data_IF_595905948274
#
_entry.id   IF_595905948274
#
_cell.length_a   1.000
_cell.length_b   1.000
_cell.length_c   1.000
_cell.angle_alpha   90.00
_cell.angle_beta   90.00
_cell.angle_gamma   90.00
#
_symmetry.space_group_name_H-M   'P 1'
#
loop_
_entity.id
_entity.type
_entity.pdbx_description
1 polymer ?
#
# COMPACT_ATOMS: atom_id res chain seq x y z
N UNK A 1 -3.96 29.29 -25.19
CA UNK A 1 -3.65 28.49 -26.42
C UNK A 1 -4.54 26.65 -25.87
N UNK A 2 -5.27 26.17 -26.93
CA UNK A 2 -6.48 25.72 -26.42
C UNK A 2 -6.16 24.08 -26.87
N UNK A 3 -6.00 23.64 -25.60
CA UNK A 3 -5.90 21.99 -25.58
C UNK A 3 -7.27 21.57 -26.02
N UNK A 4 -7.10 20.66 -27.32
CA UNK A 4 -8.81 20.13 -28.05
C UNK A 4 -8.76 18.59 -26.49
N UNK A 5 -9.95 18.75 -26.32
CA UNK A 5 -10.16 17.60 -25.45
C UNK A 5 -10.59 16.62 -26.76
N UNK A 6 -9.75 15.79 -26.91
CA UNK A 6 -10.38 14.44 -27.99
C UNK A 6 -11.22 12.97 -27.39
N UNK A 7 -12.55 13.51 -27.28
CA UNK A 7 -13.35 12.18 -27.01
C UNK A 7 -13.17 10.76 -28.00
N UNK A 8 -11.96 10.47 -27.48
CA UNK A 8 -11.46 9.03 -27.96
C UNK A 8 -11.90 8.06 -26.66
N UNK A 9 -13.16 7.19 -27.07
CA UNK A 9 -13.60 6.56 -26.39
C UNK A 9 -12.86 5.46 -25.82
N UNK A 10 -12.67 4.40 -24.75
CA UNK A 10 -11.85 3.90 -24.42
C UNK A 10 -11.59 2.47 -24.95
N UNK A 11 -12.59 2.31 -25.67
CA UNK A 11 -13.28 0.72 -26.58
C UNK A 11 -11.97 0.58 -27.78
N UNK A 12 -11.70 2.08 -28.72
CA UNK A 12 -10.92 1.21 -29.81
C UNK A 12 -9.56 0.91 -29.22
N UNK A 13 -8.88 0.65 -28.30
CA UNK A 13 -7.43 0.50 -28.19
C UNK A 13 -7.30 -0.77 -27.76
N UNK A 14 -8.45 -1.48 -27.21
CA UNK A 14 -8.54 -3.19 -27.51
C UNK A 14 -7.89 -3.80 -28.60
N UNK A 15 -8.13 -3.61 -29.56
CA UNK A 15 -8.30 -4.53 -30.77
C UNK A 15 -6.62 -4.39 -31.44
N UNK A 16 -5.54 -3.89 -30.95
CA UNK A 16 -4.46 -3.79 -31.35
C UNK A 16 -3.85 -4.26 -30.26
N UNK A 17 -2.77 -5.67 -30.08
CA UNK A 17 -2.05 -6.09 -29.05
C UNK A 17 -1.13 -4.87 -28.38
N UNK A 18 -1.54 -4.06 -27.70
CA UNK A 18 -0.72 -3.11 -27.26
C UNK A 18 -0.47 -3.90 -25.65
N UNK A 19 0.36 -3.55 -25.46
CA UNK A 19 0.77 -3.83 -23.35
C UNK A 19 0.10 -2.74 -22.76
N UNK A 20 -0.97 -3.13 -22.25
CA UNK A 20 -1.67 -2.04 -21.45
C UNK A 20 -0.40 -1.53 -19.95
N UNK A 21 0.36 -0.55 -20.09
CA UNK A 21 0.93 -0.79 -18.84
C UNK A 21 -0.11 0.53 -18.49
N UNK A 22 -0.06 -0.17 -16.67
CA UNK A 22 -1.14 0.97 -16.13
C UNK A 22 0.18 1.44 -15.23
N UNK A 23 0.39 2.73 -15.59
CA UNK A 23 1.79 3.88 -14.69
C UNK A 23 0.97 4.36 -13.33
N UNK A 24 0.45 3.49 -12.63
CA UNK A 24 -0.01 4.21 -11.12
C UNK A 24 0.42 5.15 -10.84
N UNK A 25 0.35 6.47 -10.63
CA UNK A 25 1.34 7.08 -9.85
C UNK A 25 0.63 6.70 -8.34
N UNK A 26 0.97 6.07 -7.57
CA UNK A 26 0.83 5.88 -6.29
C UNK A 26 1.59 6.94 -5.15
N UNK A 27 0.55 7.92 -4.95
CA UNK A 27 1.45 8.63 -3.93
C UNK A 27 1.85 7.96 -2.27
N UNK A 28 1.60 6.86 -2.56
CA UNK A 28 1.75 6.01 -1.09
C UNK A 28 3.61 6.16 -1.48
N UNK A 29 4.07 5.22 -2.96
CA UNK A 29 5.09 5.45 -3.42
C UNK A 29 6.47 6.09 -2.93
N UNK A 30 5.92 7.55 -3.26
CA UNK A 30 6.58 8.73 -2.56
C UNK A 30 6.51 8.52 -1.23
N UNK A 31 5.23 8.45 -0.47
CA UNK A 31 5.52 8.49 0.96
C UNK A 31 6.81 7.54 1.72
N UNK A 32 6.61 5.96 1.62
CA UNK A 32 7.82 5.58 1.39
C UNK A 32 8.66 5.85 0.95
N UNK A 33 9.38 6.43 0.08
CA UNK A 33 10.63 6.59 -0.11
C UNK A 33 11.20 8.07 0.57
N UNK A 34 9.99 9.02 1.01
CA UNK A 34 10.45 9.66 1.79
C UNK A 34 10.63 9.34 3.12
N UNK A 35 9.87 8.65 3.87
CA UNK A 35 10.14 7.98 4.94
C UNK A 35 11.36 6.83 5.26
N UNK A 36 11.48 6.45 4.53
CA UNK A 36 12.97 5.75 4.18
C UNK A 36 14.61 6.74 4.21
N UNK A 37 13.91 7.68 3.65
CA UNK A 37 15.49 8.51 3.48
C UNK A 37 15.27 9.27 5.14
N UNK A 38 13.64 9.67 5.82
CA UNK A 38 14.34 9.82 7.07
C UNK A 38 14.66 8.73 7.84
N UNK A 39 14.37 7.64 7.36
CA UNK A 39 15.02 6.48 8.49
C UNK A 39 16.28 6.22 8.63
N UNK A 40 17.04 6.45 7.28
CA UNK A 40 18.53 6.35 6.78
C UNK A 40 19.11 7.03 7.95
N UNK A 41 18.45 8.25 8.32
CA UNK A 41 19.26 9.01 9.08
C UNK A 41 19.60 8.67 10.43
N UNK A 42 18.80 7.75 11.08
CA UNK A 42 18.92 7.60 12.18
C UNK A 42 19.06 5.65 12.28
N UNK A 43 18.78 5.14 11.39
CA UNK A 43 18.86 4.01 11.02
C UNK A 43 19.72 3.41 9.55
N UNK A 44 21.17 3.45 9.63
CA UNK A 44 21.62 3.44 8.02
C UNK A 44 21.73 2.13 7.79
N UNK A 45 21.67 0.95 8.41
CA UNK A 45 21.19 -0.58 8.09
C UNK A 45 20.02 -0.60 7.27
N UNK A 46 19.22 0.12 7.39
CA UNK A 46 17.32 0.29 6.49
C UNK A 46 17.90 0.91 5.28
N UNK A 47 18.39 0.73 4.64
CA UNK A 47 19.00 1.71 2.75
C UNK A 47 17.97 1.40 2.16
N UNK A 48 17.11 -0.21 1.83
CA UNK A 48 16.04 -0.28 1.30
C UNK A 48 14.81 -1.22 1.86
N UNK A 49 14.08 -0.85 1.37
CA UNK A 49 12.63 -1.47 1.69
C UNK A 49 12.64 -4.10 1.80
N UNK A 50 13.95 -4.05 1.41
CA UNK A 50 14.65 -5.56 1.48
C UNK A 50 15.25 -5.69 2.72
N UNK A 51 15.60 -4.18 3.35
CA UNK A 51 16.35 -4.31 4.33
C UNK A 51 15.94 -4.31 5.39
N UNK A 52 14.36 -4.21 5.58
CA UNK A 52 13.19 -4.31 6.42
C UNK A 52 12.89 -6.26 6.79
N UNK A 53 12.92 -6.33 8.12
CA UNK A 53 12.57 -7.21 8.76
C UNK A 53 11.44 -8.07 7.95
N UNK A 54 10.52 -9.26 7.42
CA UNK A 54 9.57 -9.55 7.00
C UNK A 54 8.63 -9.42 8.10
N UNK A 55 8.86 -10.22 9.25
CA UNK A 55 7.93 -10.29 10.59
C UNK A 55 8.23 -9.46 11.57
N UNK A 56 7.58 -8.21 11.94
CA UNK A 56 7.71 -7.87 12.68
C UNK A 56 6.98 -7.34 13.86
N UNK A 57 6.99 -8.35 15.24
CA UNK A 57 5.87 -8.15 16.13
C UNK A 57 5.44 -7.03 16.81
N UNK A 58 6.07 -6.00 16.86
CA UNK A 58 5.70 -4.69 17.05
C UNK A 58 4.85 -4.23 16.03
N UNK A 59 5.02 -4.51 15.05
CA UNK A 59 3.58 -4.22 13.66
C UNK A 59 2.44 -4.87 13.94
N UNK A 60 2.67 -5.67 14.24
CA UNK A 60 1.47 -6.75 14.62
C UNK A 60 0.91 -5.90 15.61
N UNK A 61 1.65 -6.01 16.70
CA UNK A 61 0.73 -5.72 18.26
C UNK A 61 0.36 -3.86 18.05
N UNK A 62 0.73 -3.04 17.02
CA UNK A 62 0.18 -1.80 16.96
C UNK A 62 -0.77 -2.05 15.65
N UNK A 63 -1.27 -3.26 14.56
CA UNK A 63 -2.16 -3.45 13.93
C UNK A 63 -3.47 -4.11 14.94
N UNK A 64 -3.00 -5.40 16.26
CA UNK A 64 -4.00 -5.86 16.82
C UNK A 64 -4.50 -5.03 17.61
N UNK A 65 -4.10 -3.17 18.15
CA UNK A 65 -4.30 -2.40 18.90
C UNK A 65 -6.06 -1.46 18.11
N UNK A 66 -5.87 -1.74 16.56
CA UNK A 66 -6.50 -0.96 15.53
C UNK A 66 -5.83 0.47 15.26
N UNK A 67 -4.82 0.20 16.00
CA UNK A 67 -3.47 1.56 15.60
C UNK A 67 -3.18 1.68 14.28
N UNK A 68 -4.45 1.37 12.99
CA UNK A 68 -3.63 1.29 11.66
C UNK A 68 -3.78 2.73 10.88
N UNK A 69 -3.82 3.95 11.70
CA UNK A 69 -3.86 5.46 10.70
C UNK A 69 -2.99 5.51 10.04
N UNK A 70 -3.09 5.85 8.60
CA UNK A 70 -1.90 5.93 7.40
C UNK A 70 -1.29 4.91 7.16
N UNK A 71 -1.50 3.69 7.85
CA UNK A 71 -1.09 1.96 7.15
C UNK A 71 -1.98 1.85 5.92
N UNK A 72 -1.20 1.94 4.70
CA UNK A 72 -1.87 1.20 3.66
C UNK A 72 -2.99 0.10 3.45
N UNK A 73 -3.46 0.20 2.87
CA UNK A 73 -4.66 -0.89 2.55
C UNK A 73 -5.33 -1.23 4.19
N UNK A 74 -5.07 -0.51 5.24
CA UNK A 74 -5.69 -1.19 6.63
C UNK A 74 -6.14 0.34 7.17
N UNK A 75 -6.46 1.09 6.71
CA UNK A 75 -6.47 2.44 7.37
C UNK A 75 -8.41 2.59 7.03
N UNK A 76 -9.29 1.91 6.82
CA UNK A 76 -10.48 2.19 6.58
C UNK A 76 -11.41 1.46 8.14
N UNK A 77 -12.53 2.33 8.58
CA UNK A 77 -12.97 1.82 9.74
C UNK A 77 -13.82 0.83 9.97
N UNK A 78 -13.88 -0.25 9.11
CA UNK A 78 -14.51 -1.64 8.94
C UNK A 78 -13.05 -2.36 9.22
N UNK A 79 -11.73 -2.08 8.53
CA UNK A 79 -10.74 -2.47 9.19
C UNK A 79 -10.45 -2.84 10.37
N UNK A 80 -10.39 -1.24 10.79
CA UNK A 80 -9.54 -0.88 12.18
C UNK A 80 -10.40 -1.33 13.22
N UNK A 81 -11.54 -1.55 13.23
CA UNK A 81 -12.43 -2.71 13.70
C UNK A 81 -12.56 -3.77 14.07
N UNK A 82 -11.87 -4.74 12.85
CA UNK A 82 -11.74 -6.02 12.43
C UNK A 82 -10.04 -6.28 13.13
N UNK A 83 -9.05 -5.41 13.02
CA UNK A 83 -8.38 -5.84 13.52
C UNK A 83 -7.53 -6.19 14.67
N UNK A 84 -8.37 -5.46 15.59
CA UNK A 84 -8.36 -6.36 17.28
C UNK A 84 -8.76 -7.48 16.80
N UNK A 85 -10.10 -7.78 16.24
CA UNK A 85 -10.75 -9.00 16.16
C UNK A 85 -9.72 -10.49 15.77
N UNK A 86 -9.27 -10.15 14.78
CA UNK A 86 -8.14 -10.65 13.95
C UNK A 86 -6.92 -11.34 14.72
N UNK A 87 -6.21 -10.38 15.29
CA UNK A 87 -5.59 -9.99 15.85
C UNK A 87 -4.21 -10.80 14.93
N UNK A 88 -4.05 -10.41 14.15
CA UNK A 88 -3.13 -10.85 13.19
C UNK A 88 -1.49 -11.34 13.87
N UNK A 89 -0.80 -12.28 13.33
CA UNK A 89 0.76 -12.66 14.08
C UNK A 89 1.56 -13.34 12.58
N UNK A 90 1.16 -12.91 11.79
CA UNK A 90 2.02 -13.38 10.61
C UNK A 90 1.07 -12.54 9.06
N UNK A 91 2.07 -12.70 8.73
CA UNK A 91 1.98 -11.39 7.09
C UNK A 91 0.38 -12.44 6.26
N UNK A 92 0.41 -13.51 6.40
CA UNK A 92 -0.69 -14.40 5.92
C UNK A 92 -2.02 -13.70 6.31
N UNK A 93 -2.38 -13.25 7.60
CA UNK A 93 -3.38 -12.96 8.21
C UNK A 93 -3.88 -11.55 8.26
N UNK A 94 -2.64 -10.74 7.40
CA UNK A 94 -3.03 -9.15 7.09
C UNK A 94 -3.81 -9.73 5.55
N UNK A 95 -3.39 -10.52 4.99
CA UNK A 95 -3.69 -11.29 3.51
C UNK A 95 -5.07 -11.51 3.35
N UNK A 96 -5.20 -12.45 4.52
CA UNK A 96 -6.79 -12.63 4.55
C UNK A 96 -7.80 -11.19 4.93
N UNK A 97 -7.34 -10.40 6.03
CA UNK A 97 -7.83 -9.75 6.14
C UNK A 97 -8.40 -8.59 5.22
N UNK A 98 -7.18 -8.14 4.28
CA UNK A 98 -7.34 -7.24 3.20
C UNK A 98 -8.55 -8.17 2.01
N UNK A 99 -8.34 -9.32 1.97
CA UNK A 99 -8.86 -10.28 0.80
C UNK A 99 -10.79 -10.55 1.48
N UNK A 100 -11.06 -9.83 2.64
CA UNK A 100 -12.20 -10.02 3.35
C UNK A 100 -13.33 -8.64 2.96
N UNK A 101 -12.11 -7.81 3.64
CA UNK A 101 -12.80 -6.58 3.15
C UNK A 101 -12.44 -5.42 2.24
N UNK A 102 -12.76 -5.50 1.00
CA UNK A 102 -12.42 -4.88 0.18
C UNK A 102 -13.40 -3.22 -0.18
#
# INVERSE_FOLDING_TARGET
MNFPCDCYDKEDIEALGLLKVDVLGLGMLSAIRKSLEMIRQYQPEIDSLQAIPEEDPATYDMLCKGDSVGVFQVESRAQISMLPRLRPRCYYDLVIEVAIIR
#
